data_IF_283078109136
#
_entry.id   IF_283078109136
#
_cell.length_a   1.000
_cell.length_b   1.000
_cell.length_c   1.000
_cell.angle_alpha   90.00
_cell.angle_beta   90.00
_cell.angle_gamma   90.00
#
_symmetry.space_group_name_H-M   'P 1'
#
loop_
_entity.id
_entity.type
_entity.pdbx_description
1 polymer ?
#
# COMPACT_ATOMS: atom_id res chain seq x y z
N UNK A 1 34.65 10.71 28.95
CA UNK A 1 33.95 10.11 27.43
C UNK A 1 32.59 10.88 27.41
N UNK A 2 32.34 11.10 26.48
CA UNK A 2 31.27 12.10 25.92
C UNK A 2 30.16 11.02 25.89
N UNK A 3 28.93 11.23 26.35
CA UNK A 3 27.83 10.01 26.43
C UNK A 3 27.40 10.38 25.04
N UNK A 4 27.93 9.40 24.19
CA UNK A 4 26.98 9.07 23.12
C UNK A 4 25.64 8.14 22.74
N UNK A 5 24.24 9.43 22.49
CA UNK A 5 23.23 8.75 22.66
C UNK A 5 22.92 8.04 21.42
N UNK A 6 23.43 6.65 21.21
CA UNK A 6 22.87 6.18 20.12
C UNK A 6 21.49 5.90 20.07
N UNK A 7 20.63 6.29 18.73
CA UNK A 7 19.41 6.03 18.64
C UNK A 7 18.87 4.78 18.96
N UNK A 8 17.73 4.49 19.69
CA UNK A 8 17.83 3.12 20.17
C UNK A 8 16.36 3.17 18.95
N UNK A 9 16.67 1.93 17.56
CA UNK A 9 15.76 1.93 16.86
C UNK A 9 14.83 3.02 15.59
N UNK A 10 15.37 3.21 14.59
CA UNK A 10 14.73 3.64 13.82
C UNK A 10 13.63 3.31 14.02
N UNK A 11 11.92 4.16 14.10
CA UNK A 11 10.52 4.36 14.52
C UNK A 11 10.04 3.40 12.85
N UNK A 12 9.24 2.13 13.20
CA UNK A 12 9.37 1.16 12.17
C UNK A 12 8.35 2.23 11.36
N UNK A 13 7.22 2.35 11.59
CA UNK A 13 6.36 3.45 10.84
C UNK A 13 7.36 3.88 9.56
N UNK A 14 8.25 5.35 10.25
CA UNK A 14 9.02 6.22 9.66
C UNK A 14 10.19 5.71 8.80
N UNK A 15 10.14 4.33 8.72
CA UNK A 15 10.94 3.45 7.89
C UNK A 15 10.41 2.82 7.14
N UNK A 16 9.38 2.61 7.19
CA UNK A 16 7.97 1.85 6.47
C UNK A 16 7.43 2.56 4.71
N UNK A 17 7.04 3.81 5.94
CA UNK A 17 6.91 5.06 4.78
C UNK A 17 8.15 5.67 3.90
N UNK A 18 9.48 5.47 4.37
CA UNK A 18 10.60 6.14 3.63
C UNK A 18 10.69 4.80 2.02
N UNK A 19 10.53 3.46 3.15
CA UNK A 19 10.49 2.26 1.95
C UNK A 19 9.42 2.55 0.83
N UNK A 20 8.10 2.95 1.42
CA UNK A 20 7.10 3.11 0.76
C UNK A 20 7.34 4.24 -0.82
N UNK A 21 8.25 4.81 -0.49
CA UNK A 21 8.35 5.96 -2.20
C UNK A 21 9.19 5.14 -3.52
N UNK A 22 9.94 4.20 -3.03
CA UNK A 22 10.38 3.48 -4.29
C UNK A 22 9.06 2.53 -4.90
N UNK A 23 8.41 2.76 -5.64
CA UNK A 23 7.25 2.14 -6.88
C UNK A 23 6.84 0.63 -6.63
N UNK A 24 8.64 -0.06 -6.80
CA UNK A 24 8.90 -0.97 -6.54
C UNK A 24 8.35 -1.98 -5.32
N UNK A 25 8.45 -1.03 -4.11
CA UNK A 25 8.24 -1.43 -3.00
C UNK A 25 7.36 -0.90 -2.81
N UNK A 26 6.54 -0.29 -2.77
CA UNK A 26 4.86 0.11 -3.01
C UNK A 26 4.51 -1.15 -3.62
N UNK A 27 4.78 -1.59 -4.72
CA UNK A 27 3.65 -2.64 -5.55
C UNK A 27 4.26 -3.89 -4.28
N UNK A 28 5.17 -4.14 -4.09
CA UNK A 28 5.52 -5.58 -3.55
C UNK A 28 4.54 -5.56 -2.70
N UNK A 29 4.86 -3.91 -1.46
CA UNK A 29 3.85 -4.14 -0.51
C UNK A 29 2.25 -4.49 -0.59
N UNK A 30 1.70 -3.95 -1.61
CA UNK A 30 -0.06 -4.11 -1.60
C UNK A 30 -0.39 -4.86 -2.05
N UNK A 31 0.94 -6.08 -3.21
CA UNK A 31 0.76 -7.19 -3.14
C UNK A 31 0.78 -8.45 -2.67
N UNK A 32 1.84 -8.48 -1.63
CA UNK A 32 1.35 -9.03 -0.27
C UNK A 32 0.05 -8.88 0.32
N UNK A 33 -0.28 -7.77 0.94
CA UNK A 33 -1.41 -7.89 1.82
C UNK A 33 -2.68 -7.92 0.83
N UNK A 34 -2.75 -8.11 -0.22
CA UNK A 34 -3.76 -8.25 -0.89
C UNK A 34 -3.92 -9.82 -0.96
N UNK A 35 -3.11 -10.74 -0.93
CA UNK A 35 -2.65 -11.83 -1.10
C UNK A 35 -2.86 -12.62 0.39
N UNK A 36 -2.34 -11.91 1.37
CA UNK A 36 -1.99 -12.44 2.38
C UNK A 36 -3.36 -11.73 3.88
N UNK A 37 -4.05 -10.80 3.12
CA UNK A 37 -5.06 -9.83 3.91
C UNK A 37 -6.27 -10.00 4.14
N UNK A 38 -6.77 -11.69 3.55
CA UNK A 38 -8.29 -11.98 3.58
C UNK A 38 -8.88 -12.34 4.66
N UNK A 39 -7.85 -12.50 5.53
CA UNK A 39 -8.33 -12.75 7.21
C UNK A 39 -8.30 -11.20 7.76
N UNK A 40 -7.45 -10.28 7.47
CA UNK A 40 -7.79 -9.12 8.45
C UNK A 40 -8.48 -8.17 7.01
N UNK A 41 -9.67 -7.91 7.74
CA UNK A 41 -10.64 -6.79 7.01
C UNK A 41 -10.01 -5.79 6.54
N UNK A 42 -9.18 -4.68 7.81
CA UNK A 42 -8.88 -3.93 7.54
C UNK A 42 -7.59 -3.42 6.72
N UNK A 43 -6.74 -4.52 6.98
CA UNK A 43 -5.46 -4.96 6.70
C UNK A 43 -5.40 -3.57 5.03
N UNK A 44 -5.75 -4.15 3.97
CA UNK A 44 -5.67 -3.21 2.87
C UNK A 44 -5.46 -1.72 3.16
N UNK A 45 -6.82 -1.41 3.85
CA UNK A 45 -7.27 0.06 3.91
C UNK A 45 -5.94 0.77 4.75
N UNK A 46 -5.30 -0.10 5.26
CA UNK A 46 -4.19 0.35 5.78
C UNK A 46 -2.83 0.63 5.70
N UNK A 47 -2.75 -0.80 4.01
CA UNK A 47 -1.65 -0.59 3.31
C UNK A 47 -1.99 0.32 2.30
N UNK A 48 -2.96 0.97 1.88
CA UNK A 48 -3.43 1.67 1.37
C UNK A 48 -3.39 3.18 1.92
N UNK A 49 -3.36 3.49 3.26
CA UNK A 49 -2.98 5.37 3.63
C UNK A 49 -1.57 4.88 4.26
N UNK A 50 -0.82 4.01 4.11
CA UNK A 50 1.02 4.25 4.23
C UNK A 50 1.35 4.51 2.43
N UNK A 51 0.85 3.93 1.83
CA UNK A 51 0.96 4.35 0.53
C UNK A 51 1.16 5.87 -0.01
N UNK A 52 -0.54 6.14 0.05
CA UNK A 52 -1.09 7.58 0.07
C UNK A 52 -0.14 8.46 1.04
N UNK A 53 0.21 8.17 1.98
CA UNK A 53 1.13 8.83 2.84
C UNK A 53 2.68 9.29 2.62
N UNK A 54 3.07 7.90 2.15
CA UNK A 54 4.23 7.82 1.86
C UNK A 54 4.69 8.80 0.10
N UNK A 55 3.51 8.71 -0.53
CA UNK A 55 3.58 9.75 -1.58
C UNK A 55 3.02 11.18 -1.71
N UNK A 56 2.30 11.48 -0.28
CA UNK A 56 1.94 12.71 -0.26
C UNK A 56 3.73 13.30 0.31
N UNK A 57 4.31 12.48 1.29
CA UNK A 57 5.34 13.18 2.07
C UNK A 57 6.35 13.85 0.79
N UNK A 58 5.96 13.11 -0.49
CA UNK A 58 7.24 13.30 -1.19
C UNK A 58 6.67 14.35 -2.89
N UNK A 59 5.42 14.85 -2.61
CA UNK A 59 4.73 15.07 -3.52
C UNK A 59 4.42 14.32 -4.86
N UNK A 60 4.50 13.65 -4.92
CA UNK A 60 4.41 12.19 -5.77
C UNK A 60 2.65 11.57 -5.92
N UNK A 61 1.97 11.96 -5.36
CA UNK A 61 0.35 11.79 -5.69
C UNK A 61 0.04 13.09 -6.30
N UNK A 62 -0.90 12.98 -7.32
CA UNK A 62 -1.81 13.93 -7.60
C UNK A 62 -3.19 13.87 -7.26
N UNK A 63 -3.80 15.20 -7.28
CA UNK A 63 -5.19 15.54 -6.37
C UNK A 63 -5.97 14.58 -7.15
N UNK A 64 -6.25 14.06 -8.41
CA UNK A 64 -6.89 13.18 -8.85
C UNK A 64 -6.40 11.86 -8.16
N UNK A 65 -5.14 11.17 -8.17
CA UNK A 65 -5.14 10.47 -6.83
C UNK A 65 -5.36 10.50 -5.70
N UNK A 66 -5.35 11.36 -5.39
CA UNK A 66 -6.10 11.62 -3.53
C UNK A 66 -7.57 11.54 -3.78
N UNK A 67 -8.06 12.45 -4.71
CA UNK A 67 -9.46 12.29 -4.59
C UNK A 67 -10.54 10.71 -4.62
N UNK A 68 -9.41 9.86 -5.58
CA UNK A 68 -9.74 8.45 -6.07
C UNK A 68 -9.76 7.39 -4.53
N UNK A 69 -8.74 7.61 -4.07
CA UNK A 69 -8.34 7.37 -2.43
C UNK A 69 -9.50 8.06 -1.39
N UNK A 70 -9.91 8.75 -1.48
CA UNK A 70 -10.71 8.93 -0.65
C UNK A 70 -12.13 8.53 -1.04
N UNK A 71 -12.35 8.33 -2.50
CA UNK A 71 -13.76 8.02 -3.01
C UNK A 71 -13.51 6.40 -2.43
N UNK A 72 -12.83 5.61 -2.91
CA UNK A 72 -12.32 4.18 -2.27
C UNK A 72 -12.65 4.06 -0.93
N UNK A 73 -11.71 4.58 -0.39
CA UNK A 73 -11.78 4.89 1.60
C UNK A 73 -12.96 4.57 2.29
N UNK A 74 -14.30 5.05 1.54
CA UNK A 74 -15.14 5.60 1.87
C UNK A 74 -16.39 4.17 1.38
N UNK A 75 -16.09 3.52 0.26
CA UNK A 75 -16.69 2.20 0.28
C UNK A 75 -15.86 1.46 0.86
N UNK A 76 -14.74 0.94 1.10
CA UNK A 76 -13.98 -0.26 1.73
C UNK A 76 -14.37 0.55 2.87
N UNK A 77 -14.59 1.08 3.87
CA UNK A 77 -14.86 1.17 5.25
C UNK A 77 -16.51 0.24 5.82
N UNK A 78 -16.98 0.57 4.46
CA UNK A 78 -18.53 -0.27 4.53
C UNK A 78 -18.17 -1.62 4.46
N UNK A 79 -17.53 -2.41 3.13
CA UNK A 79 -17.57 -3.53 2.90
C UNK A 79 -16.04 -4.37 3.71
N UNK A 80 -15.64 -3.60 4.43
CA UNK A 80 -14.27 -4.19 5.12
C UNK A 80 -13.20 -4.83 3.81
N UNK A 81 -13.07 -4.46 2.32
CA UNK A 81 -12.25 -4.88 1.42
C UNK A 81 -12.84 -6.35 0.79
N UNK A 82 -13.96 -6.96 1.59
CA UNK A 82 -14.69 -8.46 1.04
C UNK A 82 -14.55 -8.24 -0.34
N UNK A 83 -15.48 -7.14 -1.56
CA UNK A 83 -14.79 -7.73 -2.65
C UNK A 83 -13.95 -7.86 -3.14
N UNK A 84 -12.95 -7.14 -2.77
CA UNK A 84 -11.98 -6.92 -3.79
C UNK A 84 -10.62 -8.69 -3.34
N UNK A 85 -10.65 -8.63 -2.08
CA UNK A 85 -10.44 -10.21 -1.16
C UNK A 85 -11.03 -11.47 -2.32
N UNK A 86 -12.00 -11.18 -2.43
CA UNK A 86 -13.01 -12.82 -3.17
C UNK A 86 -12.81 -12.57 -4.69
N UNK A 87 -12.52 -11.30 -5.20
CA UNK A 87 -12.26 -11.01 -6.82
C UNK A 87 -10.78 -11.66 -6.90
N UNK A 88 -9.84 -11.39 -6.18
CA UNK A 88 -8.28 -12.35 -5.70
C UNK A 88 -8.24 -13.65 -5.57
N UNK A 89 -9.19 -14.37 -4.66
CA UNK A 89 -9.72 -15.53 -4.45
C UNK A 89 -10.25 -16.64 -6.08
N UNK A 90 -10.98 -15.38 -6.93
CA UNK A 90 -11.43 -15.92 -7.55
C UNK A 90 -10.42 -16.27 -8.75
N UNK A 91 -9.66 -15.31 -8.80
CA UNK A 91 -8.58 -15.41 -9.75
C UNK A 91 -7.71 -16.55 -9.56
N UNK A 92 -7.62 -16.76 -8.68
CA UNK A 92 -6.18 -17.70 -7.86
C UNK A 92 -7.06 -19.39 -8.54
N UNK A 93 -8.69 -19.30 -7.74
CA UNK A 93 -9.29 -20.62 -8.38
C UNK A 93 -9.33 -20.93 -9.78
N UNK A 94 -9.25 -19.86 -10.71
CA UNK A 94 -9.28 -20.00 -12.11
C UNK A 94 -7.69 -20.19 -12.80
N UNK A 95 -7.02 -20.50 -11.35
CA UNK A 95 -5.81 -20.51 -12.26
C UNK A 95 -4.91 -19.04 -12.90
N UNK A 96 -5.18 -17.83 -12.35
CA UNK A 96 -4.66 -16.62 -12.36
C UNK A 96 -4.27 -16.13 -11.70
N UNK A 97 -2.78 -15.66 -11.47
CA UNK A 97 -2.31 -14.95 -10.65
C UNK A 97 -2.64 -13.12 -10.75
N UNK A 98 -2.58 -12.76 -9.25
CA UNK A 98 -2.39 -11.26 -9.91
C UNK A 98 -1.33 -10.57 -9.02
N UNK A 99 -0.94 -9.50 -9.73
CA UNK A 99 0.34 -8.84 -10.00
C UNK A 99 -0.01 -7.33 -9.46
N UNK A 100 0.53 -6.67 -8.64
CA UNK A 100 0.93 -5.16 -8.84
C UNK A 100 2.14 -4.42 -8.98
N UNK A 101 2.32 -3.90 -10.32
CA UNK A 101 3.61 -3.56 -10.79
C UNK A 101 3.59 -1.69 -11.40
N UNK A 102 4.63 -1.36 -10.90
CA UNK A 102 4.82 0.49 -11.35
C UNK A 102 4.43 -0.10 -12.63
N UNK A 103 4.08 1.49 -12.98
CA UNK A 103 3.34 2.02 -14.34
C UNK A 103 5.20 2.20 -14.98
N UNK A 104 5.22 1.49 -16.07
CA UNK A 104 5.94 1.87 -17.33
C UNK A 104 6.11 3.32 -17.91
N UNK A 105 7.13 3.38 -17.21
CA UNK A 105 7.05 5.45 -17.58
C UNK A 105 7.37 4.88 -19.54
N UNK A 106 5.91 5.98 -19.97
CA UNK A 106 5.69 5.92 -21.52
C UNK A 106 6.58 7.54 -22.02
N UNK A 107 7.84 6.80 -22.11
CA UNK A 107 8.63 7.63 -22.97
C UNK A 107 8.20 7.24 -24.23
N UNK A 108 7.02 8.55 -24.47
CA UNK A 108 7.00 8.81 -25.94
C UNK A 108 7.99 9.68 -26.33
#
# INVERSE_FOLDING_TARGET
MKNVKVPTSRNYQDFLIESLNNPEEAASYLEIILEEGSDEPLLLQNALDNVVEAYSKNNNISEFAKSQYEQLNHILTNSKCSEIYTFIKLLDALGFQFVIAPKENQNH
#
